data_IF_287921771562
#
_entry.id   IF_287921771562
#
_cell.length_a   1.000
_cell.length_b   1.000
_cell.length_c   1.000
_cell.angle_alpha   90.00
_cell.angle_beta   90.00
_cell.angle_gamma   90.00
#
_symmetry.space_group_name_H-M   'P 1'
#
loop_
_entity.id
_entity.type
_entity.pdbx_description
1 polymer ?
#
# COMPACT_ATOMS: atom_id res chain seq x y z
N UNK A 1 -4.99 -11.75 -53.19
CA UNK A 1 -5.23 -13.12 -52.10
C UNK A 1 -4.67 -13.18 -50.24
N UNK A 2 -3.33 -12.31 -50.42
CA UNK A 2 -2.04 -12.26 -49.31
C UNK A 2 -3.22 -11.20 -48.47
N UNK A 3 -3.36 -10.15 -48.48
CA UNK A 3 -4.19 -9.07 -47.84
C UNK A 3 -4.78 -9.38 -46.58
N UNK A 4 -6.15 -10.68 -47.18
CA UNK A 4 -6.79 -10.71 -46.02
C UNK A 4 -6.77 -11.52 -44.67
N UNK A 5 -5.52 -12.38 -44.95
CA UNK A 5 -4.64 -13.28 -44.14
C UNK A 5 -4.14 -12.42 -43.01
N UNK A 6 -3.27 -11.29 -43.71
CA UNK A 6 -2.56 -10.45 -42.58
C UNK A 6 -2.94 -9.35 -41.77
N UNK A 7 -4.48 -9.10 -42.53
CA UNK A 7 -5.49 -7.92 -41.73
C UNK A 7 -6.22 -8.65 -40.87
N UNK A 8 -6.46 -10.50 -41.24
CA UNK A 8 -7.08 -11.15 -39.72
C UNK A 8 -6.02 -11.22 -38.98
N UNK A 9 -4.94 -11.66 -38.63
CA UNK A 9 -3.37 -12.01 -37.88
C UNK A 9 -3.64 -10.95 -37.38
N UNK A 10 -3.20 -9.80 -37.90
CA UNK A 10 -3.27 -8.55 -37.63
C UNK A 10 -4.58 -8.16 -36.18
N UNK A 11 -5.64 -8.39 -36.80
CA UNK A 11 -6.72 -7.86 -35.75
C UNK A 11 -7.25 -9.13 -34.47
N UNK A 12 -6.19 -10.24 -34.86
CA UNK A 12 -6.66 -11.25 -33.87
C UNK A 12 -5.72 -11.14 -32.68
N UNK A 13 -4.30 -10.65 -33.47
CA UNK A 13 -3.14 -9.75 -32.61
C UNK A 13 -3.67 -8.94 -31.50
N UNK A 14 -4.36 -7.95 -32.21
CA UNK A 14 -4.41 -6.91 -31.83
C UNK A 14 -6.03 -6.97 -30.87
N UNK A 15 -6.62 -7.82 -30.87
CA UNK A 15 -7.56 -8.58 -30.29
C UNK A 15 -7.19 -9.68 -29.06
N UNK A 16 -5.90 -9.99 -29.28
CA UNK A 16 -5.55 -10.97 -27.87
C UNK A 16 -4.74 -9.71 -26.75
N UNK A 17 -4.14 -8.78 -27.92
CA UNK A 17 -3.01 -8.05 -26.86
C UNK A 17 -3.98 -6.94 -26.06
N UNK A 18 -5.19 -6.20 -26.98
CA UNK A 18 -5.64 -4.96 -26.43
C UNK A 18 -6.48 -5.45 -24.80
N UNK A 19 -6.84 -7.04 -24.65
CA UNK A 19 -7.67 -6.79 -23.37
C UNK A 19 -6.05 -7.51 -22.47
N UNK A 20 -5.41 -8.24 -22.92
CA UNK A 20 -4.08 -8.41 -22.13
C UNK A 20 -3.31 -7.13 -21.65
N UNK A 21 -3.02 -6.22 -22.27
CA UNK A 21 -3.08 -4.98 -22.10
C UNK A 21 -3.62 -3.77 -21.40
N UNK A 22 -4.92 -4.06 -21.60
CA UNK A 22 -5.72 -3.40 -20.77
C UNK A 22 -5.78 -3.73 -19.27
N UNK A 23 -5.82 -5.35 -19.22
CA UNK A 23 -5.74 -6.00 -17.76
C UNK A 23 -4.53 -6.06 -16.71
N UNK A 24 -3.31 -5.34 -17.49
CA UNK A 24 -2.19 -4.96 -16.89
C UNK A 24 -1.94 -3.51 -16.45
N UNK A 25 -2.12 -2.91 -17.73
CA UNK A 25 -1.74 -1.38 -17.63
C UNK A 25 -2.53 -0.44 -16.67
N UNK A 26 -3.82 -1.12 -16.66
CA UNK A 26 -4.88 -0.39 -15.68
C UNK A 26 -4.51 -0.86 -14.42
N UNK A 27 -4.26 -1.83 -13.85
CA UNK A 27 -3.74 -2.07 -12.58
C UNK A 27 -2.28 -1.66 -12.17
N UNK A 28 -1.98 -1.35 -13.08
CA UNK A 28 -0.18 -0.71 -13.01
C UNK A 28 -0.53 0.37 -12.70
N UNK A 29 -0.96 1.15 -13.74
CA UNK A 29 -0.98 2.54 -13.28
C UNK A 29 -2.02 3.21 -11.55
N UNK A 30 -2.97 2.01 -11.06
CA UNK A 30 -3.67 1.96 -10.27
C UNK A 30 -2.61 2.18 -9.19
N UNK A 31 -1.99 1.09 -9.40
CA UNK A 31 -1.12 0.84 -8.39
C UNK A 31 0.17 2.03 -8.08
N UNK A 32 0.70 2.43 -9.33
CA UNK A 32 1.49 3.96 -9.61
C UNK A 32 1.06 4.84 -8.74
N UNK A 33 -0.40 4.82 -9.11
CA UNK A 33 -1.22 6.02 -8.20
C UNK A 33 -0.99 5.61 -6.68
N UNK A 34 -1.80 4.79 -6.36
CA UNK A 34 -1.33 4.48 -4.87
C UNK A 34 -0.24 4.44 -4.18
N UNK A 35 1.07 4.03 -4.82
CA UNK A 35 2.57 4.27 -4.33
C UNK A 35 2.65 5.54 -4.15
N UNK A 36 2.47 6.20 -5.03
CA UNK A 36 2.77 7.71 -4.61
C UNK A 36 2.12 8.55 -3.76
N UNK A 37 0.79 7.99 -3.62
CA UNK A 37 0.06 8.57 -2.22
C UNK A 37 0.07 7.76 -0.81
N UNK A 38 1.11 6.73 -1.46
CA UNK A 38 1.96 5.74 0.22
C UNK A 38 3.09 6.50 0.66
N UNK A 39 3.82 7.28 -0.36
CA UNK A 39 5.21 7.60 -0.58
C UNK A 39 4.89 9.16 0.54
N UNK A 40 3.92 9.97 -0.04
CA UNK A 40 3.53 11.35 0.74
C UNK A 40 3.38 11.07 2.18
N UNK A 41 2.35 10.15 2.48
CA UNK A 41 1.68 9.39 4.24
C UNK A 41 2.99 8.69 4.63
N UNK A 42 3.66 8.14 3.89
CA UNK A 42 4.68 7.59 5.03
C UNK A 42 6.20 8.53 5.14
N UNK A 43 6.18 9.42 4.75
CA UNK A 43 7.13 10.11 4.94
C UNK A 43 7.12 10.64 5.71
N UNK A 44 6.27 11.23 6.59
CA UNK A 44 6.25 12.03 7.88
C UNK A 44 6.13 11.13 8.90
N UNK A 45 5.60 9.85 9.15
CA UNK A 45 6.21 9.47 10.74
C UNK A 45 7.50 8.82 10.48
N UNK A 46 8.23 8.63 9.61
CA UNK A 46 9.62 8.19 9.12
C UNK A 46 10.32 9.07 10.07
N UNK A 47 10.70 10.52 9.44
CA UNK A 47 11.31 11.43 9.42
C UNK A 47 11.18 12.57 9.72
N UNK A 48 9.78 12.38 10.99
CA UNK A 48 9.63 13.70 11.79
C UNK A 48 10.51 14.03 12.65
N UNK A 49 11.02 13.15 13.42
CA UNK A 49 12.09 13.29 14.55
C UNK A 49 13.09 14.03 13.99
N UNK A 50 13.66 13.07 13.27
CA UNK A 50 15.08 13.70 12.33
C UNK A 50 14.95 14.77 12.02
N UNK A 51 13.74 15.23 11.21
CA UNK A 51 13.83 16.75 10.55
C UNK A 51 13.60 18.11 11.63
N UNK A 52 12.73 17.51 12.68
CA UNK A 52 12.66 17.94 14.22
C UNK A 52 14.02 18.82 14.74
N UNK A 53 14.85 17.71 14.95
CA UNK A 53 16.15 17.57 15.80
C UNK A 53 17.16 18.34 14.41
N UNK A 54 16.51 18.71 13.16
CA UNK A 54 17.74 19.49 12.30
C UNK A 54 18.70 18.75 11.98
N UNK A 55 18.31 17.27 12.21
CA UNK A 55 19.72 16.67 11.42
C UNK A 55 19.27 16.37 10.20
N UNK A 56 18.63 16.17 9.67
CA UNK A 56 17.93 16.09 8.21
C UNK A 56 17.58 17.11 7.77
N UNK A 57 17.85 17.39 6.55
CA UNK A 57 17.32 18.78 5.33
C UNK A 57 16.13 18.01 4.93
N UNK A 58 15.03 18.72 4.54
CA UNK A 58 13.66 18.77 3.91
C UNK A 58 13.93 17.95 2.62
N UNK A 59 15.10 18.23 1.80
CA UNK A 59 15.05 18.15 0.27
C UNK A 59 15.43 16.78 -0.11
N UNK A 60 16.52 16.31 1.01
CA UNK A 60 17.20 15.04 1.51
C UNK A 60 16.32 13.72 1.33
N UNK A 61 14.93 14.22 2.18
CA UNK A 61 13.92 13.25 3.32
C UNK A 61 13.55 12.61 1.54
N UNK A 62 12.68 13.23 0.63
CA UNK A 62 11.96 12.08 -0.33
C UNK A 62 13.27 11.24 -0.73
N UNK A 63 14.55 11.23 -1.35
CA UNK A 63 15.54 10.74 -1.57
C UNK A 63 16.11 9.66 -1.01
N UNK A 64 16.32 9.81 0.62
CA UNK A 64 16.26 9.03 1.44
C UNK A 64 15.26 8.00 1.61
N UNK A 65 14.19 8.42 1.94
CA UNK A 65 13.02 7.54 2.01
C UNK A 65 12.66 6.81 0.72
N UNK A 66 12.58 7.26 -0.60
CA UNK A 66 12.21 6.62 -1.87
C UNK A 66 13.68 5.48 -1.89
N UNK A 67 14.58 5.68 -1.55
CA UNK A 67 15.89 4.41 -2.00
C UNK A 67 15.59 3.23 -0.56
N UNK A 68 15.47 3.65 0.89
CA UNK A 68 15.32 2.96 1.33
C UNK A 68 14.14 2.07 1.44
N UNK A 69 12.96 2.63 0.94
CA UNK A 69 11.82 1.84 0.38
C UNK A 69 11.60 0.72 -0.90
N UNK A 70 12.27 1.18 -1.74
CA UNK A 70 12.90 0.78 -3.09
C UNK A 70 13.59 -0.51 -2.88
N UNK A 71 14.86 -0.27 -1.50
CA UNK A 71 15.40 -1.60 -1.04
C UNK A 71 14.61 -2.61 -0.43
N UNK A 72 13.84 -1.81 0.69
CA UNK A 72 12.82 -2.69 1.04
C UNK A 72 12.05 -3.51 0.32
N UNK A 73 11.58 -2.87 -0.58
CA UNK A 73 10.27 -3.58 -1.58
C UNK A 73 11.26 -5.05 -2.15
N UNK A 74 12.60 -4.54 -2.57
CA UNK A 74 12.98 -5.60 -3.15
C UNK A 74 13.49 -6.83 -2.11
N UNK A 75 14.01 -6.61 -0.88
CA UNK A 75 13.93 -7.94 -0.32
C UNK A 75 13.06 -8.19 0.47
N UNK A 76 11.56 -7.47 0.66
CA UNK A 76 10.62 -8.08 1.59
C UNK A 76 8.90 -8.23 0.99
N UNK A 77 9.18 -6.80 -0.11
CA UNK A 77 7.96 -6.76 -0.76
C UNK A 77 7.15 -8.09 -1.78
N UNK A 78 8.15 -9.51 -1.99
CA UNK A 78 7.37 -10.51 -2.76
C UNK A 78 6.45 -11.30 -1.37
N UNK A 79 7.06 -11.19 -0.39
CA UNK A 79 6.05 -11.81 0.56
C UNK A 79 4.68 -10.72 0.94
N UNK A 80 5.00 -9.94 1.13
CA UNK A 80 3.85 -8.80 1.24
C UNK A 80 2.94 -8.87 0.28
N UNK A 81 2.83 -9.20 -0.98
CA UNK A 81 2.13 -9.01 -2.48
C UNK A 81 1.20 -10.45 -2.13
N UNK A 82 1.89 -11.56 -2.14
CA UNK A 82 1.48 -12.99 -2.22
C UNK A 82 0.68 -12.85 -0.64
N UNK A 83 0.69 -12.54 0.51
CA UNK A 83 -0.12 -12.52 1.65
C UNK A 83 -1.29 -11.77 1.38
N UNK A 84 -0.99 -10.34 0.93
CA UNK A 84 -2.06 -9.31 0.35
C UNK A 84 -2.92 -10.11 -1.10
N UNK A 85 -2.61 -10.56 -1.79
CA UNK A 85 -2.86 -11.23 -2.96
C UNK A 85 -3.74 -12.28 -2.98
N UNK A 86 -3.13 -12.97 -2.19
CA UNK A 86 -3.78 -14.95 -1.95
C UNK A 86 -4.47 -15.04 -0.79
N UNK A 87 -3.74 -14.43 0.62
CA UNK A 87 -4.55 -14.82 1.75
C UNK A 87 -5.71 -14.09 2.08
N UNK A 88 -6.05 -12.47 1.69
CA UNK A 88 -6.88 -11.74 2.19
C UNK A 88 -8.04 -12.06 1.47
N UNK A 89 -8.00 -11.91 -0.19
CA UNK A 89 -9.35 -12.27 -0.67
C UNK A 89 -8.28 -12.52 -2.26
N UNK A 90 -9.43 -13.33 -3.00
CA UNK A 90 -8.86 -13.27 -4.15
C UNK A 90 -9.24 -12.88 -5.16
N UNK A 91 -8.45 -11.56 -5.49
CA UNK A 91 -8.67 -9.99 -6.04
C UNK A 91 -8.13 -10.44 -7.29
N UNK A 92 -9.11 -10.77 -8.19
CA UNK A 92 -8.56 -10.64 -9.73
C UNK A 92 -7.66 -9.31 -10.14
N UNK A 93 -7.35 -8.74 -11.34
CA UNK A 93 -6.88 -7.84 -11.70
C UNK A 93 -7.83 -6.02 -11.28
N UNK A 94 -9.34 -6.47 -11.94
CA UNK A 94 -9.78 -5.56 -11.50
C UNK A 94 -10.20 -5.36 -9.64
N UNK A 95 -10.57 -6.12 -9.08
CA UNK A 95 -10.93 -6.07 -7.93
C UNK A 95 -9.65 -4.92 -7.70
N UNK A 96 -7.96 -5.16 -7.32
CA UNK A 96 -6.83 -4.67 -7.06
C UNK A 96 -6.76 -3.61 -7.40
N UNK A 97 -7.27 -3.40 -8.75
CA UNK A 97 -7.52 -1.71 -9.34
C UNK A 97 -8.52 -0.85 -8.76
N UNK A 98 -9.47 -1.67 -8.15
CA UNK A 98 -10.43 -0.93 -7.33
C UNK A 98 -9.96 -0.70 -6.22
N UNK A 99 -9.57 -1.54 -5.29
CA UNK A 99 -9.40 -1.29 -4.15
C UNK A 99 -7.78 -0.08 -4.11
N UNK A 100 -6.85 0.23 -5.25
CA UNK A 100 -5.84 0.66 -5.30
C UNK A 100 -6.50 2.37 -5.60
N UNK A 101 -7.23 2.83 -6.34
CA UNK A 101 -7.44 3.65 -6.61
C UNK A 101 -8.31 3.94 -5.48
N UNK A 102 -9.47 3.48 -5.07
CA UNK A 102 -10.27 4.05 -3.58
C UNK A 102 -9.45 4.42 -2.41
N UNK A 103 -8.27 3.54 -2.31
CA UNK A 103 -7.61 3.82 -1.18
C UNK A 103 -6.62 5.14 -1.33
N UNK A 104 -6.17 5.26 -2.70
CA UNK A 104 -5.06 6.15 -2.81
C UNK A 104 -6.33 7.61 -3.09
N UNK A 105 -7.35 7.57 -3.25
CA UNK A 105 -8.23 8.77 -4.03
C UNK A 105 -8.92 9.30 -2.31
N UNK A 106 -8.76 8.21 -1.46
CA UNK A 106 -9.38 8.80 0.11
C UNK A 106 -8.06 9.05 1.08
N UNK A 107 -6.91 8.48 0.42
CA UNK A 107 -5.65 8.97 1.04
C UNK A 107 -5.60 10.51 0.52
N UNK A 108 -5.23 10.68 -0.53
CA UNK A 108 -5.65 12.07 -1.24
C UNK A 108 -6.22 12.83 -0.77
N UNK A 109 -7.41 12.63 -0.85
CA UNK A 109 -8.78 13.93 -0.32
C UNK A 109 -8.03 13.71 1.67
N UNK A 110 -8.11 12.93 1.92
CA UNK A 110 -8.03 13.11 3.61
C UNK A 110 -6.77 14.37 4.12
N UNK A 111 -5.59 13.38 2.86
CA UNK A 111 -4.46 14.64 3.12
C UNK A 111 -4.96 16.11 2.54
N UNK A 112 -5.48 16.52 1.43
CA UNK A 112 -5.61 17.86 0.77
C UNK A 112 -6.90 18.47 1.93
N UNK A 113 -7.74 17.82 2.47
CA UNK A 113 -8.91 18.22 3.40
C UNK A 113 -8.54 18.25 4.49
N UNK A 114 -7.61 17.30 5.32
CA UNK A 114 -7.76 17.77 6.65
C UNK A 114 -6.17 17.99 6.51
N UNK A 115 -4.79 17.79 6.10
CA UNK A 115 -3.48 17.86 6.23
C UNK A 115 -2.91 16.57 7.42
N UNK A 116 -4.00 15.51 7.38
CA UNK A 116 -3.83 14.56 8.94
C UNK A 116 -3.35 13.46 7.94
N UNK A 117 -1.58 12.81 8.49
CA UNK A 117 -1.31 11.45 8.32
C UNK A 117 -2.56 10.70 8.59
N UNK A 118 -2.90 10.13 7.29
CA UNK A 118 -3.57 9.42 7.49
C UNK A 118 -3.06 7.58 7.03
N UNK A 119 -3.75 6.90 7.84
CA UNK A 119 -3.30 5.14 7.72
C UNK A 119 -3.50 4.86 6.32
N UNK A 120 -2.42 4.83 5.62
CA UNK A 120 -2.69 3.74 3.89
C UNK A 120 -3.02 2.14 4.43
N UNK A 121 -2.36 1.53 5.82
CA UNK A 121 -2.93 0.67 6.01
C UNK A 121 -4.11 0.07 6.30
N UNK A 122 -4.80 0.93 6.96
CA UNK A 122 -6.23 1.15 7.50
C UNK A 122 -6.94 0.87 6.33
N UNK A 123 -6.99 1.67 5.43
CA UNK A 123 -7.88 2.55 4.41
C UNK A 123 -8.00 1.12 3.38
N UNK A 124 -6.55 0.67 2.65
CA UNK A 124 -6.07 -0.15 1.94
C UNK A 124 -6.85 -1.80 2.81
N UNK A 125 -6.93 -2.34 3.88
CA UNK A 125 -7.32 -3.08 4.63
C UNK A 125 -9.00 -3.03 4.75
N UNK A 126 -9.44 -2.09 4.53
CA UNK A 126 -10.73 -1.52 4.81
C UNK A 126 -11.57 -1.74 3.10
N UNK A 127 -11.05 -1.15 2.30
CA UNK A 127 -11.31 -1.07 0.93
C UNK A 127 -11.38 -3.03 1.17
N UNK A 128 -10.45 -3.37 0.80
CA UNK A 128 -9.89 -5.06 0.35
C UNK A 128 -11.73 -5.37 1.44
N UNK A 129 -11.28 -5.62 2.74
CA UNK A 129 -12.63 -6.43 3.54
C UNK A 129 -13.90 -5.90 2.49
N UNK A 130 -14.20 -4.77 2.30
CA UNK A 130 -15.29 -3.99 1.80
C UNK A 130 -15.65 -4.35 0.25
N UNK A 131 -15.01 -4.90 -0.31
CA UNK A 131 -14.89 -5.76 -1.79
C UNK A 131 -14.97 -7.12 -1.56
N UNK A 132 -14.63 -7.56 -0.39
CA UNK A 132 -14.95 -8.97 0.37
C UNK A 132 -16.51 -8.91 0.66
N UNK A 133 -16.93 -8.39 1.73
CA UNK A 133 -18.33 -7.80 2.07
C UNK A 133 -19.39 -8.10 0.67
N UNK A 134 -18.72 -6.84 -0.42
CA UNK A 134 -20.02 -6.92 -1.84
C UNK A 134 -19.48 -8.63 -2.26
N UNK A 135 -18.43 -9.18 -2.03
CA UNK A 135 -18.70 -10.65 -3.24
C UNK A 135 -19.03 -11.76 -2.31
N UNK A 136 -19.20 -11.82 -1.01
CA UNK A 136 -19.44 -12.68 -0.08
C UNK A 136 -20.63 -12.87 1.20
N UNK A 137 -20.56 -11.73 1.20
CA UNK A 137 -21.75 -11.41 2.18
C UNK A 137 -20.80 -10.82 3.69
N UNK A 138 -21.78 -10.05 4.62
CA UNK A 138 -21.03 -9.30 5.48
C UNK A 138 -20.20 -10.58 6.81
N UNK A 139 -21.16 -11.80 7.13
CA UNK A 139 -20.58 -12.77 8.11
C UNK A 139 -19.48 -13.24 7.63
N UNK A 140 -19.41 -13.72 6.52
CA UNK A 140 -18.17 -14.55 6.35
C UNK A 140 -16.81 -13.92 5.96
N UNK A 141 -17.55 -12.49 5.24
CA UNK A 141 -15.80 -11.38 5.35
C UNK A 141 -15.69 -11.49 6.74
N UNK A 142 -15.88 -11.24 7.12
CA UNK A 142 -15.55 -10.64 8.72
C UNK A 142 -15.05 -11.47 9.50
N UNK A 143 -15.38 -12.50 9.51
CA UNK A 143 -15.49 -14.19 10.03
C UNK A 143 -13.75 -14.81 9.62
N UNK A 144 -12.91 -13.93 8.68
CA UNK A 144 -11.66 -14.38 8.19
C UNK A 144 -10.28 -14.10 8.99
N UNK A 145 -9.79 -15.39 9.08
CA UNK A 145 -8.55 -14.96 10.30
C UNK A 145 -7.72 -14.04 10.33
N UNK A 146 -7.83 -13.18 8.85
CA UNK A 146 -6.54 -12.57 8.45
C UNK A 146 -7.00 -10.93 9.01
N UNK A 147 -8.30 -10.99 9.13
CA UNK A 147 -9.20 -9.77 9.60
C UNK A 147 -9.21 -9.39 11.06
N UNK A 148 -9.49 -10.94 11.32
CA UNK A 148 -9.12 -10.76 13.06
C UNK A 148 -7.79 -10.34 13.36
N UNK A 149 -6.91 -10.83 12.89
CA UNK A 149 -5.55 -10.80 13.22
C UNK A 149 -5.25 -9.08 13.06
N UNK A 150 -5.71 -8.84 11.75
CA UNK A 150 -5.41 -6.97 11.64
C UNK A 150 -5.78 -6.68 13.05
N UNK A 151 -7.07 -6.44 13.02
CA UNK A 151 -7.66 -5.51 13.75
C UNK A 151 -7.09 -5.57 15.47
N UNK A 152 -6.68 -7.31 15.47
CA UNK A 152 -5.69 -7.49 17.13
C UNK A 152 -4.11 -6.38 16.70
N UNK A 153 -3.52 -6.52 15.91
CA UNK A 153 -2.39 -6.03 15.20
C UNK A 153 -2.59 -4.42 15.45
N UNK A 154 -3.96 -3.41 15.08
CA UNK A 154 -3.90 -1.86 15.73
C UNK A 154 -4.09 -2.06 16.89
N UNK A 155 -4.97 -2.52 17.83
CA UNK A 155 -4.99 -2.74 19.21
C UNK A 155 -3.48 -2.51 19.70
N UNK A 156 -2.51 -3.75 19.49
CA UNK A 156 -1.46 -4.27 20.27
C UNK A 156 -0.37 -3.29 20.04
N UNK A 157 -0.29 -2.92 18.89
CA UNK A 157 1.20 -2.08 17.75
C UNK A 157 1.59 -0.69 18.68
N UNK A 158 0.66 -0.19 18.81
CA UNK A 158 0.52 0.97 19.30
C UNK A 158 1.24 0.89 21.09
N UNK A 159 1.15 -0.08 21.97
CA UNK A 159 1.63 -0.40 23.31
C UNK A 159 2.12 -1.17 22.86
N UNK A 160 3.25 -1.89 22.34
CA UNK A 160 4.35 -2.46 22.03
C UNK A 160 5.15 -1.24 21.47
N UNK A 161 5.21 -0.35 20.37
CA UNK A 161 5.52 0.54 20.16
C UNK A 161 5.94 1.84 21.10
N UNK A 162 4.73 1.83 22.00
CA UNK A 162 5.03 2.72 23.51
C UNK A 162 6.26 2.34 24.19
N UNK A 163 5.75 1.22 24.65
CA UNK A 163 6.50 0.23 25.56
C UNK A 163 8.21 0.24 24.96
N UNK A 164 8.35 -0.19 24.02
CA UNK A 164 9.23 -0.19 23.53
C UNK A 164 10.53 1.36 23.19
N UNK A 165 9.48 2.37 23.04
CA UNK A 165 10.52 3.75 22.73
C UNK A 165 10.56 4.56 23.99
N UNK A 166 9.66 4.04 24.66
CA UNK A 166 9.73 4.37 26.48
C UNK A 166 11.29 3.80 27.08
N UNK A 167 11.05 2.55 26.91
CA UNK A 167 12.33 1.76 27.42
C UNK A 167 13.58 1.91 26.66
N UNK A 168 14.09 2.31 25.15
CA UNK A 168 14.88 2.96 24.47
C UNK A 168 15.33 4.52 25.26
N UNK A 169 14.24 5.05 25.21
CA UNK A 169 14.81 6.82 26.06
C UNK A 169 15.36 6.67 27.73
N UNK A 170 15.24 5.73 28.01
CA UNK A 170 14.90 5.49 29.60
C UNK A 170 17.34 4.94 29.70
N UNK A 171 17.07 4.16 28.68
CA UNK A 171 18.21 3.60 28.42
C UNK A 171 19.75 4.46 27.68
N UNK A 172 18.98 5.56 26.52
CA UNK A 172 19.64 6.30 26.31
C UNK A 172 19.74 7.21 27.16
N UNK A 173 18.94 7.47 28.35
CA UNK A 173 19.54 8.48 29.46
C UNK A 173 20.61 7.91 30.71
N UNK A 174 20.15 6.68 31.03
CA UNK A 174 21.28 6.15 31.87
C UNK A 174 22.80 5.89 30.70
N UNK A 175 22.67 5.85 29.31
CA UNK A 175 24.44 5.94 29.41
C UNK A 175 24.64 7.70 28.68
N UNK A 176 23.89 8.31 29.39
CA UNK A 176 24.53 10.03 29.16
C UNK A 176 24.45 10.44 27.29
N UNK A 177 23.65 9.61 26.76
CA UNK A 177 23.02 10.31 25.15
C UNK A 177 22.15 11.13 25.23
N UNK A 178 21.34 11.69 25.98
CA UNK A 178 20.56 12.87 26.48
C UNK A 178 20.66 12.83 27.34
#
# INVERSE_FOLDING_TARGET
MKYSTFATISRKLKNMFSPMLSILIIPFLAAMFLAINMGGSGTSPSFAAAYGSNIVRKDSIPVLFGAFVFLGAIIAGKKVALTIGKDIVDIGPLGATFVSILTASLLLAASVTKGIPTSLVQLNTAAIIGLGICKAGYKPSLARPVVRRMLGVWIVAPFISLGLSFLLTVAANEIGLL
#
